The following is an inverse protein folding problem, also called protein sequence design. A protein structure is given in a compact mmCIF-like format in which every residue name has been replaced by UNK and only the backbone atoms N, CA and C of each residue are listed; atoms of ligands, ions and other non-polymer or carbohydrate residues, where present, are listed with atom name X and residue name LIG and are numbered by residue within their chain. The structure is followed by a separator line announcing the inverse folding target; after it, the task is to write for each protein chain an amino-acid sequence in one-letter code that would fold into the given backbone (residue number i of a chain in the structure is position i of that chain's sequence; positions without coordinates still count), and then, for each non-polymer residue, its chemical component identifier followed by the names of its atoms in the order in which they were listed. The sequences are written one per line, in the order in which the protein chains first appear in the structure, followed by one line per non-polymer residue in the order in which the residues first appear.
data_IF_883144388205
#
_entry.id   IF_883144388205
#
_cell.length_a   1.000
_cell.length_b   1.000
_cell.length_c   1.000
_cell.angle_alpha   90.00
_cell.angle_beta   90.00
_cell.angle_gamma   90.00
#
_symmetry.space_group_name_H-M   'P 1'
#
loop_
_entity.id
_entity.type
_entity.pdbx_description
1 polymer ?
#
# COMPACT_ATOMS: atom_id res chain seq x y z
N UNK A 1 -12.53 0.99 -18.01
CA UNK A 1 -13.21 1.77 -16.75
C UNK A 1 -12.40 2.34 -16.25
N UNK A 2 -13.38 3.34 -16.24
CA UNK A 2 -13.02 5.58 -15.18
C UNK A 2 -13.80 5.83 -14.81
N UNK A 3 -13.81 6.63 -13.70
CA UNK A 3 -13.64 7.64 -13.21
C UNK A 3 -15.43 6.80 -11.91
N UNK A 4 -16.51 6.99 -12.00
CA UNK A 4 -17.64 6.71 -11.27
C UNK A 4 -17.73 5.05 -11.30
N UNK A 5 -17.43 4.26 -12.36
CA UNK A 5 -17.37 3.09 -12.65
C UNK A 5 -16.42 2.41 -11.99
N UNK A 6 -15.20 3.40 -12.05
CA UNK A 6 -13.98 2.24 -11.41
C UNK A 6 -14.57 2.68 -9.39
N UNK A 7 -14.83 3.83 -9.11
CA UNK A 7 -15.17 3.68 -7.79
C UNK A 7 -16.33 3.23 -6.95
N UNK A 8 -17.23 2.76 -8.32
CA UNK A 8 -18.17 1.91 -7.96
C UNK A 8 -17.50 0.16 -7.72
N UNK A 9 -16.87 0.11 -8.43
CA UNK A 9 -16.03 -1.30 -8.13
C UNK A 9 -15.10 -1.27 -6.73
N UNK A 10 -15.01 -0.21 -6.25
CA UNK A 10 -14.18 -0.45 -5.02
C UNK A 10 -15.32 -0.39 -3.80
N UNK A 11 -16.51 0.33 -3.97
CA UNK A 11 -17.63 -0.08 -3.30
C UNK A 11 -18.03 -1.45 -3.53
N UNK A 12 -18.07 -2.12 -4.27
CA UNK A 12 -18.31 -3.63 -4.34
C UNK A 12 -17.59 -4.90 -3.79
N UNK A 13 -16.15 -4.40 -3.65
CA UNK A 13 -15.07 -4.79 -3.32
C UNK A 13 -15.02 -4.79 -1.40
N UNK A 14 -15.36 -3.25 -1.31
CA UNK A 14 -15.24 -3.04 0.51
C UNK A 14 -16.76 -3.52 0.71
N UNK A 15 -18.07 -4.11 0.52
CA UNK A 15 -18.90 -4.54 0.50
C UNK A 15 -18.98 -6.19 0.74
N UNK A 16 -17.88 -6.59 0.78
CA UNK A 16 -17.51 -8.81 0.03
C UNK A 16 -18.18 -8.90 -1.39
N UNK A 17 -18.73 -8.10 -1.94
CA UNK A 17 -19.90 -8.25 -3.35
C UNK A 17 -18.46 -8.85 -4.26
N UNK A 18 -17.28 -8.78 -4.41
CA UNK A 18 -16.25 -9.65 -5.12
C UNK A 18 -15.18 -9.65 -4.40
N UNK A 19 -14.57 -10.74 -5.36
CA UNK A 19 -13.18 -10.99 -4.37
C UNK A 19 -12.74 -12.60 -5.28
N UNK A 20 -11.53 -12.95 -4.87
CA UNK A 20 -10.46 -11.91 -3.92
C UNK A 20 -9.77 -11.31 -4.29
N UNK A 21 -9.08 -10.37 -3.79
CA UNK A 21 -8.60 -8.93 -4.23
C UNK A 21 -7.02 -8.91 -3.48
N UNK A 22 -6.70 -8.55 -4.11
CA UNK A 22 -5.55 -7.44 -3.23
C UNK A 22 -5.14 -6.02 -3.12
N UNK A 23 -4.82 -5.43 -2.34
CA UNK A 23 -4.50 -3.75 -2.44
C UNK A 23 -3.13 -3.52 -2.43
N UNK A 24 -2.80 -2.00 -3.40
CA UNK A 24 -1.76 -1.57 -3.82
C UNK A 24 -1.69 -0.52 -3.51
N UNK A 25 -1.17 0.27 -2.23
CA UNK A 25 -1.39 1.72 -2.01
C UNK A 25 0.33 2.36 -2.62
N UNK A 26 0.04 3.51 -3.60
CA UNK A 26 1.70 3.94 -4.10
C UNK A 26 2.07 5.48 -3.42
N UNK A 27 0.65 6.01 -2.17
CA UNK A 27 0.85 7.12 -1.57
C UNK A 27 1.04 7.24 -0.34
N UNK A 28 1.63 8.57 0.20
CA UNK A 28 1.18 8.56 1.87
C UNK A 28 -0.01 8.57 2.13
N UNK A 29 -0.21 8.41 3.28
CA UNK A 29 -1.54 8.49 3.94
C UNK A 29 -1.65 9.81 4.66
N UNK A 30 -2.29 10.68 4.44
CA UNK A 30 -2.53 12.20 4.87
C UNK A 30 -3.61 11.91 6.40
N UNK A 31 -3.41 12.63 7.25
CA UNK A 31 -3.76 12.80 8.25
C UNK A 31 -5.52 13.17 7.91
N UNK A 32 -6.77 12.11 8.00
CA UNK A 32 -7.96 13.76 7.66
C UNK A 32 -8.15 14.75 8.62
N UNK A 33 -7.55 15.05 9.81
CA UNK A 33 -7.60 15.99 10.84
C UNK A 33 -6.86 17.19 9.96
N UNK A 34 -5.76 17.01 9.49
CA UNK A 34 -4.65 18.00 8.81
C UNK A 34 -5.75 18.73 7.97
N UNK A 35 -6.72 18.41 6.91
CA UNK A 35 -7.52 18.83 5.62
C UNK A 35 -8.90 19.91 6.86
N UNK A 36 -9.14 19.53 7.81
CA UNK A 36 -9.96 20.61 8.73
C UNK A 36 -11.76 20.20 7.77
N UNK A 37 -11.97 21.37 7.40
CA UNK A 37 -12.90 21.15 6.36
C UNK A 37 -13.38 20.59 5.03
N UNK A 38 -11.82 20.36 4.35
CA UNK A 38 -11.43 20.06 3.13
C UNK A 38 -10.68 18.47 3.01
N UNK A 39 -10.11 18.33 2.57
CA UNK A 39 -9.38 17.16 1.96
C UNK A 39 -8.09 17.24 1.77
N UNK A 40 -7.30 16.20 1.89
CA UNK A 40 -5.76 16.71 1.11
C UNK A 40 -5.67 15.29 -0.20
N UNK A 41 -6.07 14.36 -0.18
CA UNK A 41 -6.73 13.38 -0.84
C UNK A 41 -7.64 12.44 -0.42
N UNK A 42 -8.45 12.26 -1.53
CA UNK A 42 -9.44 11.54 -2.16
C UNK A 42 -10.18 10.95 -3.37
N UNK A 43 -10.71 9.84 -3.22
CA UNK A 43 -11.03 8.96 -4.68
C UNK A 43 -12.35 8.89 -4.16
N UNK A 44 -13.42 9.38 -5.62
CA UNK A 44 -14.70 9.50 -5.73
C UNK A 44 -15.25 10.25 -4.59
N UNK A 45 -16.65 10.05 -4.15
CA UNK A 45 -17.52 10.97 -3.30
C UNK A 45 -18.60 10.07 -3.27
N UNK A 46 -19.23 10.48 -1.84
CA UNK A 46 -20.17 9.45 -0.99
C UNK A 46 -20.64 10.81 -0.47
N UNK A 47 -22.64 10.84 -0.57
CA UNK A 47 -22.82 11.89 0.55
C UNK A 47 -22.97 13.23 -0.03
N UNK A 48 -21.99 13.56 -1.03
CA UNK A 48 -21.69 15.02 -1.31
C UNK A 48 -20.60 15.16 -0.65
N UNK A 49 -19.85 13.99 -0.18
CA UNK A 49 -18.04 13.83 0.25
C UNK A 49 -17.09 13.34 -0.30
N UNK A 50 -16.16 14.06 -0.65
CA UNK A 50 -15.07 13.26 -0.75
C UNK A 50 -14.40 11.71 -0.08
N UNK A 51 -14.17 10.93 0.01
CA UNK A 51 -13.90 9.67 0.50
C UNK A 51 -12.40 9.75 0.20
N UNK A 52 -11.74 9.99 1.37
CA UNK A 52 -9.77 10.36 1.68
C UNK A 52 -9.64 8.61 1.65
N UNK A 53 -8.27 9.30 1.02
CA UNK A 53 -7.62 8.15 0.45
C UNK A 53 -7.50 6.95 1.88
N UNK A 54 -7.27 7.68 2.76
CA UNK A 54 -7.06 6.44 4.49
C UNK A 54 -8.66 5.92 4.54
N UNK A 55 -9.63 6.20 4.51
CA UNK A 55 -11.01 6.17 4.76
C UNK A 55 -11.39 4.71 3.02
N UNK A 56 -10.69 4.70 2.61
CA UNK A 56 -10.53 3.40 1.10
C UNK A 56 -9.37 2.49 2.08
N UNK A 57 -8.51 2.99 2.80
CA UNK A 57 -7.65 1.43 3.16
C UNK A 57 -8.06 0.87 3.88
N UNK A 58 -8.90 1.82 4.89
CA UNK A 58 -9.68 1.44 6.28
C UNK A 58 -10.46 0.63 5.73
N UNK A 59 -11.23 0.83 4.79
CA UNK A 59 -12.44 0.28 3.54
C UNK A 59 -12.20 -1.60 3.54
N UNK A 60 -11.03 -1.48 2.76
CA UNK A 60 -10.29 -2.23 1.75
C UNK A 60 -9.57 -3.23 1.97
N UNK A 61 -8.42 -2.32 2.80
CA UNK A 61 -7.53 -3.62 3.63
C UNK A 61 -7.77 -5.06 4.49
N UNK A 62 -8.72 -4.64 5.19
CA UNK A 62 -9.40 -6.07 6.46
C UNK A 62 -9.49 -7.03 5.47
N UNK A 63 -10.44 -6.65 4.10
CA UNK A 63 -11.16 -7.85 3.36
C UNK A 63 -9.57 -8.48 2.29
N UNK A 64 -8.86 -7.23 2.20
CA UNK A 64 -7.67 -7.72 1.31
C UNK A 64 -6.51 -9.22 1.67
N UNK A 65 -6.75 -10.42 0.40
CA UNK A 65 -5.59 -11.40 0.67
C UNK A 65 -4.12 -10.86 0.84
N UNK A 66 -3.72 -9.44 0.42
CA UNK A 66 -2.62 -8.95 0.68
C UNK A 66 -2.65 -7.42 0.51
N UNK A 67 -2.09 -6.51 1.55
CA UNK A 67 -1.72 -5.40 1.01
C UNK A 67 -0.09 -4.85 0.73
N UNK A 68 -0.35 -4.12 -0.01
CA UNK A 68 1.18 -3.88 -0.50
C UNK A 68 1.35 -1.90 0.23
N UNK A 69 2.60 -1.93 0.30
CA UNK A 69 2.97 -0.14 0.06
C UNK A 69 3.41 -0.29 -0.67
N UNK A 70 3.38 0.62 -1.77
CA UNK A 70 4.43 0.64 -3.07
C UNK A 70 5.04 2.17 -3.05
N UNK A 71 6.86 2.20 -2.63
CA UNK A 71 7.71 3.46 -2.33
C UNK A 71 7.77 3.90 -1.40
N UNK A 72 8.29 4.55 -0.87
CA UNK A 72 8.87 5.28 0.24
C UNK A 72 8.11 5.88 0.36
N UNK A 73 7.06 6.58 -0.42
CA UNK A 73 5.72 7.08 0.21
C UNK A 73 4.92 6.25 0.96
N UNK A 74 4.38 5.39 0.48
CA UNK A 74 3.41 4.46 0.89
C UNK A 74 4.36 3.58 1.69
N UNK A 75 5.05 3.35 2.12
CA UNK A 75 6.11 2.47 2.78
C UNK A 75 6.17 3.45 4.62
N UNK A 76 6.97 4.84 4.35
CA UNK A 76 7.18 5.51 5.31
C UNK A 76 6.65 6.68 5.61
N UNK A 77 5.98 7.64 4.42
CA UNK A 77 5.59 8.56 4.47
C UNK A 77 5.97 9.19 3.37
N UNK A 78 7.46 8.82 3.72
CA UNK A 78 8.28 9.66 2.33
C UNK A 78 8.34 11.32 2.55
N UNK A 79 9.21 12.40 1.63
CA UNK A 79 8.96 13.84 2.17
C UNK A 79 7.83 14.14 2.61
N UNK A 80 6.64 13.15 2.52
CA UNK A 80 5.44 14.27 2.88
C UNK A 80 5.14 13.72 4.47
N UNK A 81 6.08 13.40 5.35
CA UNK A 81 5.83 13.03 6.07
C UNK A 81 7.32 13.96 6.90
N UNK A 82 7.95 14.23 6.09
CA UNK A 82 9.19 15.04 6.84
C UNK A 82 8.56 16.43 7.82
N UNK A 83 9.50 17.01 8.38
CA UNK A 83 8.74 18.02 9.56
C UNK A 83 9.06 19.43 8.35
N UNK A 84 7.93 20.12 8.53
CA UNK A 84 7.42 20.10 9.88
C UNK A 84 5.30 19.35 9.78
N UNK A 85 5.76 18.40 8.64
CA UNK A 85 4.45 17.30 8.21
C UNK A 85 3.11 18.24 8.44
N UNK A 86 2.58 18.94 7.85
CA UNK A 86 1.30 20.11 8.29
C UNK A 86 0.24 18.86 7.56
N UNK A 87 0.72 17.93 6.56
CA UNK A 87 -0.39 17.22 6.29
C UNK A 87 -0.17 15.99 7.24
N UNK A 88 0.19 15.75 8.40
CA UNK A 88 -0.02 14.37 9.07
C UNK A 88 -0.02 13.30 8.24
N UNK A 89 0.85 13.19 7.17
CA UNK A 89 1.07 12.32 6.28
C UNK A 89 2.24 11.27 6.93
N UNK A 90 1.75 9.66 7.00
CA UNK A 90 2.04 8.77 7.35
C UNK A 90 2.30 7.61 6.53
N UNK A 91 3.17 6.45 6.21
CA UNK A 91 2.85 4.99 5.63
C UNK A 91 1.45 4.18 6.05
N UNK A 92 1.60 3.34 4.97
CA UNK A 92 0.44 2.65 4.72
C UNK A 92 0.44 2.07 6.11
N UNK A 93 1.46 1.21 7.09
CA UNK A 93 1.84 0.52 8.10
C UNK A 93 1.45 1.38 8.93
N UNK A 94 1.98 2.50 9.44
CA UNK A 94 1.55 2.99 10.15
C UNK A 94 0.15 4.25 10.48
N UNK A 95 -0.44 4.05 9.26
CA UNK A 95 -1.88 4.15 9.03
C UNK A 95 -2.52 2.95 9.33
N UNK A 96 -2.60 1.71 9.39
CA UNK A 96 -3.51 0.73 9.43
C UNK A 96 -3.03 0.23 10.72
N UNK A 97 -2.26 -0.08 11.26
CA UNK A 97 -1.34 -0.08 12.62
C UNK A 97 -0.42 -1.01 12.35
N UNK A 98 0.79 -1.77 13.35
CA UNK A 98 1.39 -2.44 12.98
C UNK A 98 1.07 -3.53 13.35
N UNK A 99 -0.09 -3.87 14.03
CA UNK A 99 -0.78 -5.14 14.73
C UNK A 99 -1.53 -5.43 13.17
N UNK A 100 -1.79 -4.78 12.28
CA UNK A 100 -2.62 -5.42 11.12
C UNK A 100 -2.20 -6.65 10.39
N UNK A 101 -3.18 -6.98 10.06
CA UNK A 101 -3.15 -8.17 9.30
C UNK A 101 -4.18 -8.33 8.13
N UNK A 102 -3.60 -8.83 6.88
CA UNK A 102 -4.82 -8.87 5.66
C UNK A 102 -5.46 -10.10 6.11
N UNK A 103 -7.01 -10.43 5.44
CA UNK A 103 -7.44 -11.64 5.32
C UNK A 103 -7.09 -13.04 5.39
N UNK A 104 -5.40 -13.12 4.77
CA UNK A 104 -4.72 -14.55 5.01
C UNK A 104 -3.75 -14.26 6.26
N UNK A 105 -3.72 -13.15 7.10
CA UNK A 105 -2.87 -13.13 7.76
C UNK A 105 -1.52 -12.35 7.42
N UNK A 106 -1.27 -11.94 6.32
CA UNK A 106 -0.34 -11.14 6.18
C UNK A 106 -0.19 -9.81 6.99
N UNK A 107 1.23 -9.26 7.15
CA UNK A 107 1.53 -7.91 7.47
C UNK A 107 1.30 -6.76 6.15
N UNK A 108 1.11 -5.67 6.05
CA UNK A 108 1.59 -4.99 4.79
C UNK A 108 3.03 -5.28 4.64
N UNK A 109 2.84 -5.75 3.23
CA UNK A 109 4.50 -5.84 2.37
C UNK A 109 4.70 -4.84 2.18
N UNK A 110 5.90 -4.30 2.74
CA UNK A 110 6.69 -2.75 2.23
C UNK A 110 7.73 -2.92 0.74
N UNK A 111 7.95 -2.40 -0.04
CA UNK A 111 8.11 -2.26 -1.30
C UNK A 111 8.65 -0.78 -1.04
N UNK A 112 9.79 -0.38 -0.50
CA UNK A 112 10.46 0.98 -0.44
C UNK A 112 10.97 0.96 -1.79
N UNK A 113 11.95 2.45 -1.73
CA UNK A 113 12.05 2.93 -2.83
C UNK A 113 11.56 3.80 -3.57
N UNK A 114 11.80 4.49 -5.20
CA UNK A 114 10.51 5.82 -5.55
C UNK A 114 9.88 4.90 -6.64
N UNK A 115 9.06 3.84 -6.27
CA UNK A 115 7.68 3.27 -6.89
C UNK A 115 8.66 2.63 -8.14
N UNK A 116 9.56 1.30 -7.57
CA UNK A 116 10.25 0.58 -8.39
C UNK A 116 9.36 -0.31 -8.80
N UNK A 117 9.14 -0.41 -10.71
CA UNK A 117 8.37 -1.44 -11.37
C UNK A 117 8.81 -2.61 -11.52
N UNK A 118 10.22 -3.26 -10.93
CA UNK A 118 10.72 -4.09 -11.50
C UNK A 118 10.51 -5.40 -9.86
N UNK A 119 10.17 -4.45 -8.25
CA UNK A 119 10.43 -4.77 -7.43
C UNK A 119 8.61 -5.51 -7.35
N UNK A 120 8.01 -4.37 -7.38
CA UNK A 120 6.17 -4.67 -7.58
C UNK A 120 5.97 -6.14 -8.40
N UNK A 121 6.14 -6.01 -9.75
CA UNK A 121 6.15 -7.05 -10.73
C UNK A 121 6.51 -8.70 -9.90
N UNK A 122 7.64 -8.36 -9.24
CA UNK A 122 8.50 -9.60 -8.80
C UNK A 122 7.70 -10.28 -7.65
N UNK A 123 7.14 -8.99 -6.60
CA UNK A 123 6.59 -9.54 -5.76
C UNK A 123 5.12 -9.83 -5.81
N UNK A 124 4.19 -9.24 -6.69
CA UNK A 124 3.02 -9.55 -7.28
C UNK A 124 2.76 -10.76 -8.04
N UNK A 125 3.81 -11.38 -8.41
CA UNK A 125 3.69 -12.99 -9.09
C UNK A 125 3.77 -13.69 -7.89
N UNK A 126 4.74 -13.37 -7.13
CA UNK A 126 4.85 -14.20 -5.51
C UNK A 126 3.91 -14.46 -4.85
N UNK A 127 2.98 -13.01 -4.72
CA UNK A 127 1.80 -12.74 -3.89
C UNK A 127 0.18 -13.48 -4.55
N UNK A 128 0.53 -13.29 -5.81
CA UNK A 128 -1.02 -13.93 -6.76
C UNK A 128 -0.71 -15.04 -6.81
N UNK A 129 0.97 -16.37 -6.78
CA UNK A 129 0.72 -17.45 -6.91
C UNK A 129 0.19 -17.73 -5.56
N UNK A 130 0.75 -17.48 -4.70
CA UNK A 130 0.46 -17.65 -3.33
C UNK A 130 -1.22 -17.69 -2.76
N UNK A 131 -1.58 -16.71 -3.31
CA UNK A 131 -3.21 -16.58 -3.01
C UNK A 131 -4.05 -17.93 -3.95
N UNK A 132 -3.46 -18.27 -5.05
CA UNK A 132 -3.94 -19.19 -6.11
C UNK A 132 -3.78 -20.62 -5.58
N UNK A 133 -2.33 -20.75 -5.92
CA UNK A 133 -2.16 -21.98 -5.41
C UNK A 133 -2.04 -22.53 -4.48
N UNK A 134 -1.83 -21.82 -3.10
CA UNK A 134 -1.89 -21.44 -1.48
C UNK A 134 -0.37 -21.96 -0.83
N UNK A 135 -0.09 -22.88 -0.10
CA UNK A 135 1.58 -22.76 0.48
C UNK A 135 1.68 -21.89 1.27
N UNK A 136 3.03 -21.47 2.02
CA UNK A 136 3.54 -20.52 2.78
C UNK A 136 3.36 -19.00 1.99
N UNK A 137 3.41 -17.84 2.98
CA UNK A 137 3.53 -16.86 2.63
C UNK A 137 4.93 -16.20 2.42
N UNK A 138 4.99 -15.37 1.05
CA UNK A 138 6.11 -14.75 0.61
C UNK A 138 6.56 -14.44 2.42
N UNK A 139 8.00 -15.04 2.88
CA UNK A 139 9.30 -14.19 3.94
C UNK A 139 9.19 -13.01 4.03
N UNK A 140 9.10 -12.16 4.71
CA UNK A 140 9.03 -10.82 5.11
C UNK A 140 10.55 -10.34 6.06
N UNK A 141 11.18 -9.61 5.90
CA UNK A 141 12.26 -9.21 7.30
C UNK A 141 11.65 -8.37 7.86
N UNK A 142 12.04 -8.02 9.00
CA UNK A 142 11.74 -6.78 9.78
C UNK A 142 11.03 -5.85 9.48
N UNK A 143 11.61 -5.15 8.47
CA UNK A 143 10.73 -3.84 7.92
C UNK A 143 9.71 -4.45 7.33
N UNK A 144 9.40 -5.84 7.02
CA UNK A 144 7.90 -6.22 5.62
C UNK A 144 8.27 -6.45 4.57
N UNK A 145 9.62 -5.88 4.00
CA UNK A 145 10.07 -6.22 3.03
C UNK A 145 10.14 -7.99 2.31
N UNK A 146 9.90 -8.11 1.31
CA UNK A 146 9.97 -9.53 0.30
C UNK A 146 11.72 -9.86 0.53
N UNK A 147 12.31 -10.87 1.32
CA UNK A 147 13.34 -11.65 1.11
C UNK A 147 14.06 -11.28 0.25
N UNK A 148 13.16 -12.42 -0.77
CA UNK A 148 13.86 -12.87 -2.05
C UNK A 148 13.43 -11.56 -3.05
N UNK A 149 13.22 -10.28 -3.33
CA UNK A 149 13.71 -9.24 -3.78
C UNK A 149 14.51 -7.78 -3.51
N UNK A 150 13.97 -8.35 -1.88
CA UNK A 150 14.95 -7.34 -1.33
C UNK A 150 16.66 -7.70 -0.87
N UNK A 151 17.14 -8.87 -1.53
CA UNK A 151 18.34 -9.54 -0.62
C UNK A 151 19.67 -8.55 0.36
N UNK A 152 19.33 -7.06 -0.12
CA UNK A 152 20.47 -6.45 0.65
C UNK A 152 19.68 -4.81 0.99
N UNK A 153 19.98 -4.61 2.35
CA UNK A 153 19.52 -3.26 2.81
C UNK A 153 19.70 -2.06 1.97
N UNK A 154 20.56 -2.16 0.71
CA UNK A 154 21.18 -0.62 0.20
C UNK A 154 20.67 -0.92 -1.43
N UNK A 155 19.73 0.30 -1.56
CA UNK A 155 18.88 0.38 -2.94
C UNK A 155 19.90 0.58 -4.26
N UNK A 156 21.12 0.82 -3.88
CA UNK A 156 21.77 1.67 -4.67
C UNK A 156 22.86 0.36 -4.85
N UNK A 157 23.70 0.38 -6.04
CA UNK A 157 24.55 -0.51 -7.18
C UNK A 157 25.42 -0.06 -7.32
N UNK A 158 27.13 -0.37 -6.96
CA UNK A 158 28.06 0.05 -7.12
C UNK A 158 28.67 -0.51 -8.26
N UNK A 159 28.47 0.21 -9.34
CA UNK A 159 29.06 -0.45 -10.53
C UNK A 159 30.50 0.16 -10.91
N UNK A 160 31.41 -0.46 -10.55
CA UNK A 160 32.58 -0.73 -10.54
C UNK A 160 32.82 -1.36 -12.38
N UNK A 161 33.68 -0.51 -13.19
CA UNK A 161 34.23 -1.27 -14.18
C UNK A 161 35.68 -1.07 -13.71
N UNK A 162 36.65 -2.19 -14.14
CA UNK A 162 38.28 -1.58 -14.22
C UNK A 162 38.15 -1.50 -15.51
N UNK A 163 39.52 -0.67 -15.47
CA UNK A 163 39.94 -0.09 -16.71
C UNK A 163 40.22 -1.11 -17.59
#
# INVERSE_FOLDING_TARGET
MSGAAFVEELRQVSRGARGPWGLINESSVPADAAAGETFLASLGVEDGRPVTTGRWLDRLAPGAEFVVAWGDCAVWGGPHSLEPNPAGATGTSMWLEPDFRSRRGLPVVNLPGCAPPHVLLATLERLLRWVVEGGDPPRLDEMGRPTGVYPEPWKGGLVTWAE
#
